data_IF_046692871683
#
_entry.id   IF_046692871683
#
_cell.length_a   1.000
_cell.length_b   1.000
_cell.length_c   1.000
_cell.angle_alpha   90.00
_cell.angle_beta   90.00
_cell.angle_gamma   90.00
#
_symmetry.space_group_name_H-M   'P 1'
#
loop_
_entity.id
_entity.type
_entity.pdbx_description
1 polymer ?
#
# COMPACT_ATOMS: atom_id res chain seq x y z
N UNK A 1 -13.39 -4.04 -9.06
CA UNK A 1 -12.93 -3.71 -8.14
C UNK A 1 -12.13 -2.20 -8.58
N UNK A 2 -12.38 -0.82 -7.65
CA UNK A 2 -11.97 0.14 -7.69
C UNK A 2 -10.92 0.63 -6.81
N UNK A 3 -9.31 0.55 -7.37
CA UNK A 3 -8.68 0.88 -6.10
C UNK A 3 -7.95 2.18 -6.44
N UNK A 4 -6.82 2.47 -4.89
CA UNK A 4 -6.52 3.75 -5.36
C UNK A 4 -5.31 3.43 -4.20
N UNK A 5 -3.90 4.27 -4.62
CA UNK A 5 -2.57 3.92 -4.24
C UNK A 5 -2.53 4.79 -3.34
N UNK A 6 -1.49 4.99 -1.80
CA UNK A 6 -1.56 6.15 -0.92
C UNK A 6 -0.31 5.43 -0.96
N UNK A 7 0.69 7.06 -0.80
CA UNK A 7 1.94 6.00 -0.52
C UNK A 7 2.75 7.14 0.35
N UNK A 8 3.73 7.59 0.76
CA UNK A 8 4.85 8.29 1.46
C UNK A 8 6.25 8.03 1.10
N UNK A 9 7.55 8.97 0.80
CA UNK A 9 8.20 8.49 -0.04
C UNK A 9 9.72 8.94 0.38
N UNK A 10 10.59 8.79 1.06
CA UNK A 10 11.59 9.95 1.06
C UNK A 10 12.84 10.16 0.27
N UNK A 11 12.83 8.42 -0.33
CA UNK A 11 13.97 8.92 -1.48
C UNK A 11 14.03 8.66 -2.50
N UNK A 12 12.16 8.01 -2.80
CA UNK A 12 11.90 7.84 -4.04
C UNK A 12 11.91 6.17 -4.30
N UNK A 13 12.62 5.46 -3.60
CA UNK A 13 12.15 4.35 -3.94
C UNK A 13 10.22 3.87 -3.65
N UNK A 14 9.81 4.11 -2.46
CA UNK A 14 8.03 3.74 -2.17
C UNK A 14 7.79 4.31 -3.84
N UNK A 15 7.65 5.62 -3.72
CA UNK A 15 7.17 6.48 -4.78
C UNK A 15 7.46 4.98 -6.17
N UNK A 16 8.16 5.62 -6.37
CA UNK A 16 8.57 4.78 -7.86
C UNK A 16 7.82 3.37 -7.97
N UNK A 17 7.64 2.73 -6.65
CA UNK A 17 6.73 1.79 -6.54
C UNK A 17 5.44 1.72 -6.74
N UNK A 18 4.77 2.72 -6.11
CA UNK A 18 3.27 3.44 -6.05
C UNK A 18 3.49 3.52 -7.62
N UNK A 19 4.01 4.16 -8.28
CA UNK A 19 3.84 4.72 -9.78
C UNK A 19 3.55 3.36 -10.29
N UNK A 20 4.68 2.13 -10.62
CA UNK A 20 3.99 0.90 -11.15
C UNK A 20 2.91 0.36 -10.88
N UNK A 21 2.53 0.20 -9.46
CA UNK A 21 1.18 -0.06 -9.02
C UNK A 21 0.01 0.74 -9.54
N UNK A 22 0.30 2.09 -10.11
CA UNK A 22 -0.45 2.41 -9.85
C UNK A 22 -0.95 2.52 -11.85
N UNK A 23 0.21 2.25 -12.72
CA UNK A 23 0.05 1.97 -14.01
C UNK A 23 -0.36 0.84 -14.13
N UNK A 24 0.35 -0.32 -13.47
CA UNK A 24 -0.35 -1.65 -13.57
C UNK A 24 -1.69 -1.39 -13.17
N UNK A 25 -2.50 -1.12 -12.34
CA UNK A 25 -3.56 -1.36 -12.09
C UNK A 25 -4.77 -0.40 -12.78
N UNK A 26 -4.26 0.43 -13.00
CA UNK A 26 -5.08 1.65 -13.41
C UNK A 26 -5.92 2.54 -12.29
N UNK A 27 -4.71 2.71 -11.17
CA UNK A 27 -5.11 3.38 -10.21
C UNK A 27 -4.42 4.48 -9.86
N UNK A 28 -5.17 5.50 -9.21
CA UNK A 28 -4.68 6.95 -8.39
C UNK A 28 -3.60 6.27 -7.84
N UNK A 29 -2.72 7.44 -7.71
CA UNK A 29 -1.67 6.88 -6.78
C UNK A 29 -1.38 8.73 -6.06
N UNK A 30 -1.46 8.74 -4.95
CA UNK A 30 -1.64 9.83 -4.38
C UNK A 30 -0.31 9.95 -2.58
N UNK A 31 0.31 11.17 -3.30
CA UNK A 31 1.34 11.16 -2.02
C UNK A 31 0.62 11.64 -0.46
N UNK A 32 0.77 10.90 0.86
CA UNK A 32 -0.49 11.45 1.63
C UNK A 32 0.32 12.64 2.01
N UNK A 33 1.26 13.40 1.86
CA UNK A 33 1.55 14.80 2.70
C UNK A 33 1.00 15.60 2.15
N UNK A 34 -0.21 15.38 0.68
CA UNK A 34 -1.51 16.58 0.01
C UNK A 34 -2.34 15.75 -0.16
N UNK A 35 -2.63 14.25 0.17
CA UNK A 35 -4.05 14.04 0.26
C UNK A 35 -4.66 14.30 1.29
N UNK A 36 -6.23 14.48 0.99
CA UNK A 36 -6.76 14.03 1.91
C UNK A 36 -7.30 12.71 2.32
N UNK A 37 -6.98 11.93 3.60
CA UNK A 37 -7.77 10.34 4.03
C UNK A 37 -8.70 10.22 3.37
N UNK A 38 -10.05 10.99 3.78
CA UNK A 38 -10.94 11.16 3.09
C UNK A 38 -11.31 10.10 1.51
N UNK A 39 -10.33 10.38 0.61
CA UNK A 39 -10.53 10.25 -0.87
C UNK A 39 -10.47 8.60 -0.75
N UNK A 40 -9.96 7.76 0.26
CA UNK A 40 -10.49 6.55 0.38
C UNK A 40 -12.35 5.94 0.17
N UNK A 41 -12.91 6.96 0.45
CA UNK A 41 -14.35 6.78 0.42
C UNK A 41 -14.91 6.63 -0.89
N UNK A 42 -13.79 6.67 -1.84
CA UNK A 42 -14.34 6.68 -3.30
C UNK A 42 -14.00 5.56 -4.01
N UNK A 43 -13.19 4.57 -3.04
CA UNK A 43 -12.49 3.40 -3.70
C UNK A 43 -12.77 2.24 -2.64
N UNK A 44 -13.07 1.09 -3.34
CA UNK A 44 -12.97 -0.14 -2.87
C UNK A 44 -11.65 -1.28 -2.19
N UNK A 45 -10.99 -0.60 -2.69
CA UNK A 45 -9.42 -1.57 -2.63
C UNK A 45 -8.48 -0.59 -1.98
N UNK A 46 -7.74 -0.11 -0.98
CA UNK A 46 -6.92 0.43 -0.42
C UNK A 46 -5.46 -0.16 -0.35
N UNK A 47 -4.69 0.67 -1.16
CA UNK A 47 -3.06 0.33 -1.14
C UNK A 47 -1.97 1.38 -0.65
N UNK A 48 -1.06 1.11 0.51
CA UNK A 48 -0.82 1.65 1.03
C UNK A 48 0.44 1.30 1.09
N UNK A 49 1.51 2.35 0.69
CA UNK A 49 3.03 2.30 0.70
C UNK A 49 3.95 2.98 1.71
N UNK A 50 5.01 2.15 2.31
CA UNK A 50 6.03 3.13 2.97
C UNK A 50 7.20 3.01 3.28
N UNK A 51 8.23 3.41 3.54
CA UNK A 51 9.79 3.49 3.55
C UNK A 51 9.85 2.60 4.76
N UNK A 52 10.60 1.90 5.18
CA UNK A 52 10.66 0.93 6.54
C UNK A 52 11.45 2.39 7.20
N UNK A 53 11.31 2.90 8.54
CA UNK A 53 12.11 3.84 9.15
C UNK A 53 11.86 3.47 10.17
N UNK A 54 13.05 3.02 11.35
CA UNK A 54 13.33 3.20 12.45
C UNK A 54 12.37 1.36 12.83
N UNK A 55 12.90 0.04 12.09
CA UNK A 55 12.01 -0.69 11.75
C UNK A 55 10.49 -0.80 11.96
N UNK A 56 9.94 0.24 11.76
CA UNK A 56 8.70 0.35 11.53
C UNK A 56 8.04 1.32 10.59
N UNK A 57 6.68 1.64 10.10
CA UNK A 57 6.40 2.34 9.24
C UNK A 57 6.62 3.69 9.21
N UNK A 58 7.00 4.82 8.32
CA UNK A 58 7.15 6.17 8.35
C UNK A 58 6.27 6.53 9.25
N UNK A 59 6.33 7.85 10.33
CA UNK A 59 5.38 8.65 11.02
C UNK A 59 3.99 9.24 9.82
N UNK A 60 4.39 9.53 9.21
CA UNK A 60 3.61 10.62 8.55
C UNK A 60 2.92 9.10 7.82
N UNK A 61 3.24 7.95 7.56
CA UNK A 61 1.97 7.07 7.01
C UNK A 61 1.11 6.84 8.57
N UNK A 62 1.63 6.53 9.56
CA UNK A 62 0.97 6.17 11.10
C UNK A 62 0.07 7.05 11.01
N UNK A 63 0.02 8.22 10.60
CA UNK A 63 -0.46 9.32 11.18
C UNK A 63 -1.77 9.50 10.20
N UNK A 64 -1.37 9.16 8.90
CA UNK A 64 -2.30 9.40 7.63
C UNK A 64 -3.17 8.45 8.01
N UNK A 65 -3.23 6.61 8.13
CA UNK A 65 -3.66 5.75 8.39
C UNK A 65 -4.74 6.30 9.52
N UNK A 66 -4.14 6.80 10.88
CA UNK A 66 -5.29 6.94 11.77
C UNK A 66 -5.88 8.12 11.64
N UNK A 67 -6.06 8.93 10.17
CA UNK A 67 -6.97 10.09 9.97
C UNK A 67 -8.07 9.11 8.69
N UNK A 68 -7.40 7.95 8.05
CA UNK A 68 -8.63 7.21 7.18
C UNK A 68 -10.00 7.15 8.07
N UNK A 69 -11.37 7.48 7.10
CA UNK A 69 -12.41 7.13 7.27
C UNK A 69 -12.22 5.17 7.99
N UNK A 70 -13.42 5.35 8.40
CA UNK A 70 -14.03 4.03 9.18
C UNK A 70 -14.41 2.56 8.30
N UNK A 71 -14.44 1.44 7.77
CA UNK A 71 -14.93 0.84 7.56
C UNK A 71 -15.63 -0.42 8.09
N UNK A 72 -16.39 -1.10 6.92
CA UNK A 72 -16.97 -2.10 7.44
C UNK A 72 -16.10 -3.63 6.23
N UNK A 73 -14.63 -3.40 6.84
CA UNK A 73 -14.48 -4.60 6.05
C UNK A 73 -13.74 -4.96 4.26
N UNK A 74 -13.54 -2.88 3.89
CA UNK A 74 -13.02 -2.61 2.87
C UNK A 74 -11.79 -3.54 2.68
N UNK A 75 -11.32 -3.81 1.64
CA UNK A 75 -9.82 -4.49 1.13
C UNK A 75 -8.66 -3.47 1.23
N UNK A 76 -7.78 -3.83 1.95
CA UNK A 76 -6.28 -3.39 1.88
C UNK A 76 -5.17 -4.45 1.35
N UNK A 77 -4.17 -3.41 0.73
CA UNK A 77 -3.04 -4.43 0.29
C UNK A 77 -1.87 -2.81 1.22
N UNK A 78 -0.76 -3.57 2.01
CA UNK A 78 0.11 -2.41 2.52
C UNK A 78 1.51 -3.52 1.51
N UNK A 79 2.26 -2.28 1.66
CA UNK A 79 3.49 -2.34 0.71
C UNK A 79 5.00 -1.73 1.25
N UNK A 80 5.75 -2.05 1.39
CA UNK A 80 6.96 -1.01 2.08
C UNK A 80 8.07 -1.25 0.94
N UNK A 81 8.90 -0.31 1.53
CA UNK A 81 10.64 -0.79 0.63
C UNK A 81 11.30 -0.49 1.75
N UNK A 82 12.58 -1.06 1.69
CA UNK A 82 13.13 -1.01 2.53
C UNK A 82 14.98 -1.32 2.44
N UNK A 83 15.95 -0.62 3.08
CA UNK A 83 17.25 -1.11 2.93
C UNK A 83 17.76 -2.36 3.54
N UNK A 84 17.35 -2.43 4.56
CA UNK A 84 18.31 -3.41 5.75
C UNK A 84 17.19 -4.51 5.72
N UNK A 85 15.95 -4.55 6.42
CA UNK A 85 14.87 -5.46 7.11
C UNK A 85 13.35 -4.88 6.61
N UNK A 86 12.43 -5.60 6.74
CA UNK A 86 11.05 -5.03 6.95
C UNK A 86 10.63 -4.26 8.13
N UNK A 87 10.84 -5.16 9.43
CA UNK A 87 10.87 -5.23 10.53
C UNK A 87 9.37 -5.11 10.69
N UNK A 88 8.88 -4.38 11.50
CA UNK A 88 7.25 -4.44 11.68
C UNK A 88 6.38 -3.54 11.00
N UNK A 89 7.21 -2.99 10.29
CA UNK A 89 6.44 -2.25 8.90
C UNK A 89 4.92 -2.53 9.07
N UNK A 90 5.18 -3.85 8.06
CA UNK A 90 3.66 -4.28 7.65
C UNK A 90 2.94 -5.03 8.70
N UNK A 91 3.20 -5.03 9.52
CA UNK A 91 2.34 -5.84 10.49
C UNK A 91 1.76 -4.62 11.29
N UNK A 92 2.73 -3.65 11.67
CA UNK A 92 1.85 -2.14 12.32
C UNK A 92 1.10 -1.79 11.13
N UNK A 93 1.63 -1.70 9.88
CA UNK A 93 0.18 -0.90 8.99
C UNK A 93 -1.35 -2.02 8.91
N UNK A 94 -1.07 -2.89 8.75
CA UNK A 94 -2.18 -4.23 8.99
C UNK A 94 -2.86 -3.92 10.19
N UNK A 95 -2.30 -4.46 11.62
CA UNK A 95 -2.74 -3.85 12.73
C UNK A 95 -3.62 -2.19 12.33
N UNK A 96 -3.45 -1.27 11.93
CA UNK A 96 -3.92 0.09 12.38
C UNK A 96 -4.93 0.26 11.79
N UNK A 97 -4.71 -0.23 10.37
CA UNK A 97 -5.91 -0.72 9.05
C UNK A 97 -7.25 -1.46 10.07
N UNK A 98 -7.05 -2.73 10.60
CA UNK A 98 -7.57 -3.81 11.14
C UNK A 98 -8.25 -2.87 12.11
N UNK A 99 -7.82 -1.88 12.69
CA UNK A 99 -8.79 -1.49 14.08
C UNK A 99 -9.62 -0.03 13.11
N UNK A 100 -9.33 0.10 11.82
CA UNK A 100 -9.95 1.17 11.19
C UNK A 100 -11.31 0.26 10.16
N UNK A 101 -11.22 -0.92 10.50
CA UNK A 101 -12.15 -1.80 9.48
C UNK A 101 -12.16 -2.30 8.44
N UNK A 102 -10.40 -2.44 8.36
CA UNK A 102 -10.21 -2.70 6.82
C UNK A 102 -9.65 -4.01 6.71
N UNK A 103 -9.73 -5.04 6.14
CA UNK A 103 -8.87 -6.27 6.17
C UNK A 103 -8.14 -6.09 5.11
N UNK A 104 -6.87 -6.49 5.57
CA UNK A 104 -5.68 -6.72 4.46
C UNK A 104 -5.24 -7.91 3.82
N UNK A 105 -5.36 -7.96 2.61
CA UNK A 105 -5.34 -9.37 2.38
C UNK A 105 -4.10 -9.59 1.39
N UNK A 106 -3.00 -8.85 1.95
CA UNK A 106 -1.58 -9.15 1.38
C UNK A 106 -0.53 -7.76 1.73
N UNK A 107 0.30 -8.83 2.23
CA UNK A 107 1.01 -7.62 2.68
C UNK A 107 2.85 -7.81 1.99
N UNK A 108 3.36 -7.08 1.45
CA UNK A 108 4.54 -6.89 0.50
C UNK A 108 5.40 -6.50 0.86
N UNK A 109 7.24 -6.62 0.81
CA UNK A 109 7.90 -5.64 0.77
C UNK A 109 9.00 -5.71 -0.32
N UNK A 110 9.71 -4.94 -0.56
CA UNK A 110 10.95 -4.96 -1.70
C UNK A 110 11.74 -4.33 -1.39
N UNK A 111 13.19 -4.78 -1.28
CA UNK A 111 13.95 -4.28 -1.00
C UNK A 111 14.76 -3.20 -1.78
N UNK A 112 15.67 -2.04 -0.96
CA UNK A 112 16.03 -0.82 -1.93
C UNK A 112 17.19 -1.02 -2.46
N UNK A 113 17.22 -1.59 -4.14
CA UNK A 113 18.15 -1.84 -4.62
C UNK A 113 18.26 -1.02 -5.99
N UNK A 114 19.08 -0.64 -6.40
CA UNK A 114 19.00 0.34 -7.66
C UNK A 114 17.54 0.30 -8.03
N UNK A 115 16.51 0.75 -8.13
CA UNK A 115 15.10 -0.19 -8.70
C UNK A 115 14.65 0.55 -10.27
N UNK A 116 14.42 -0.69 -11.09
CA UNK A 116 13.99 0.03 -12.15
C UNK A 116 12.65 -0.27 -12.19
N UNK A 117 12.05 -0.58 -13.45
CA UNK A 117 10.24 -0.45 -13.50
C UNK A 117 10.03 -2.30 -13.37
N UNK A 118 11.34 -2.70 -13.94
CA UNK A 118 11.68 -4.06 -14.01
C UNK A 118 11.88 -4.45 -12.33
N UNK A 119 12.26 -4.54 -11.47
CA UNK A 119 12.43 -4.60 -10.19
C UNK A 119 11.42 -4.84 -9.87
N UNK A 120 10.16 -4.24 -9.82
CA UNK A 120 8.85 -4.44 -9.29
C UNK A 120 7.95 -5.47 -10.02
N UNK A 121 8.39 -6.22 -10.81
CA UNK A 121 7.38 -7.06 -11.01
C UNK A 121 6.89 -8.06 -10.07
N UNK A 122 7.67 -8.85 -9.39
CA UNK A 122 7.28 -9.53 -8.29
C UNK A 122 6.15 -9.10 -7.69
N UNK A 123 6.22 -7.56 -7.27
CA UNK A 123 5.46 -7.17 -6.58
C UNK A 123 4.11 -6.98 -7.09
N UNK A 124 4.25 -6.36 -8.32
CA UNK A 124 3.22 -6.35 -8.88
C UNK A 124 2.07 -7.82 -9.43
N UNK A 125 3.44 -8.67 -9.68
CA UNK A 125 2.64 -10.05 -10.21
C UNK A 125 1.97 -10.26 -8.33
N UNK A 126 2.67 -10.66 -7.08
CA UNK A 126 1.49 -11.09 -6.19
C UNK A 126 0.53 -9.79 -5.81
N UNK A 127 0.77 -8.71 -6.07
CA UNK A 127 -0.90 -8.06 -5.98
C UNK A 127 -2.05 -8.59 -6.87
N UNK A 128 -1.66 -8.59 -8.00
CA UNK A 128 -2.38 -9.10 -9.20
C UNK A 128 -3.30 -10.63 -8.66
N UNK A 129 -1.96 -11.04 -8.74
CA UNK A 129 -2.80 -12.89 -8.35
C UNK A 129 -3.42 -12.46 -6.68
N UNK A 130 -3.54 -11.49 -6.00
CA UNK A 130 -3.95 -11.33 -4.82
C UNK A 130 -5.73 -10.69 -5.01
N UNK A 131 -5.57 -9.69 -5.90
CA UNK A 131 -7.22 -9.38 -6.33
C UNK A 131 -7.96 -10.34 -7.31
N UNK A 132 -7.18 -11.23 -7.89
CA UNK A 132 -7.75 -12.32 -8.33
C UNK A 132 -8.92 -13.73 -7.83
N UNK A 133 -7.90 -13.61 -6.60
CA UNK A 133 -8.72 -14.34 -5.75
C UNK A 133 -9.52 -13.97 -5.05
N UNK A 134 -9.69 -12.48 -4.87
CA UNK A 134 -10.60 -11.61 -3.99
C UNK A 134 -12.22 -11.22 -5.17
N UNK A 135 -12.13 -11.73 -6.30
CA UNK A 135 -12.90 -11.62 -7.62
C UNK A 135 -13.77 -12.46 -7.58
N UNK A 136 -14.85 -12.19 -7.08
CA UNK A 136 -16.08 -13.61 -6.82
C UNK A 136 -16.75 -13.85 -8.39
N UNK A 137 -16.65 -12.87 -9.17
CA UNK A 137 -17.37 -13.14 -10.54
C UNK A 137 -16.45 -13.58 -11.54
N UNK A 138 -15.66 -14.49 -11.02
CA UNK A 138 -14.76 -15.17 -11.55
C UNK A 138 -15.23 -16.20 -11.77
N UNK A 139 -15.75 -16.87 -12.60
CA UNK A 139 -16.39 -18.20 -12.77
C UNK A 139 -17.18 -18.45 -14.02
#
# INVERSE_FOLDING_TARGET
>A
MKPVVFYFSRTGNTKRLAEVLSESLKAPAFDITVAQPSIADDYDLLIVGTPVTGFGPAMEVTAFLNRLPESSGKKAIVFCTYAVGKGGALSKMSQQLSKKGYATILAVGKRDVKPSKDDFKDVVNEIAKALEKQSPSKR
#
